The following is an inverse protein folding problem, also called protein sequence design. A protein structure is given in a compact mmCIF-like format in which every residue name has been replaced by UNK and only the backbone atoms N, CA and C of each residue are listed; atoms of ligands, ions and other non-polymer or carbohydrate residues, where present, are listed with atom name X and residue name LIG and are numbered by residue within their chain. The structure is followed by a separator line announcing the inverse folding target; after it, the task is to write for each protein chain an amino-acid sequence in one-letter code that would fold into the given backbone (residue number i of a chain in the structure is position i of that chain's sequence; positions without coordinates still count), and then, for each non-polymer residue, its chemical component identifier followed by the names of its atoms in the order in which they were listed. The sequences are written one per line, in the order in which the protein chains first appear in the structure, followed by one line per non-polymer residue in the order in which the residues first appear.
data_IF_204717702961
#
_entry.id   IF_204717702961
#
_cell.length_a   1.000
_cell.length_b   1.000
_cell.length_c   1.000
_cell.angle_alpha   90.00
_cell.angle_beta   90.00
_cell.angle_gamma   90.00
#
_symmetry.space_group_name_H-M   'P 1'
#
loop_
_entity.id
_entity.type
_entity.pdbx_description
1 polymer ?
#
# COMPACT_ATOMS: atom_id res chain seq x y z
N UNK A 1 -0.50 -20.43 -10.02
CA UNK A 1 -0.44 -19.76 -10.30
C UNK A 1 0.50 -18.58 -10.11
N UNK A 2 0.93 -17.05 -10.69
CA UNK A 2 1.76 -16.27 -10.68
C UNK A 2 0.79 -15.28 -10.03
N UNK A 3 0.95 -15.30 -8.81
CA UNK A 3 0.42 -13.90 -8.10
C UNK A 3 0.59 -12.51 -8.38
N UNK A 4 0.73 -12.62 -9.59
CA UNK A 4 1.30 -11.07 -10.38
C UNK A 4 0.34 -9.48 -9.53
N UNK A 5 -0.80 -9.90 -9.21
CA UNK A 5 -1.38 -8.88 -8.61
C UNK A 5 -1.21 -8.57 -7.09
N UNK A 6 -0.42 -9.80 -6.28
CA UNK A 6 0.20 -9.34 -4.81
C UNK A 6 1.37 -8.81 -5.17
N UNK A 7 2.33 -9.38 -5.94
CA UNK A 7 3.61 -8.41 -6.39
C UNK A 7 3.52 -7.03 -6.85
N UNK A 8 2.14 -6.78 -7.69
CA UNK A 8 2.26 -5.17 -7.92
C UNK A 8 1.77 -4.28 -6.50
N UNK A 9 0.56 -4.98 -5.26
CA UNK A 9 -0.18 -4.56 -4.15
C UNK A 9 1.20 -4.38 -3.26
N UNK A 10 2.12 -5.17 -3.54
CA UNK A 10 3.26 -5.29 -2.51
C UNK A 10 4.12 -4.00 -2.70
N UNK A 11 4.32 -3.86 -4.79
CA UNK A 11 5.60 -2.76 -4.47
C UNK A 11 4.99 -1.31 -4.73
N UNK A 12 3.65 -1.19 -4.81
CA UNK A 12 2.84 -0.07 -4.94
C UNK A 12 3.14 0.64 -3.37
N UNK A 13 2.20 -0.39 -2.38
CA UNK A 13 3.03 0.04 -1.03
C UNK A 13 4.46 0.16 -0.64
N UNK A 14 4.99 -0.45 -1.21
CA UNK A 14 6.78 -0.57 -0.64
C UNK A 14 6.82 1.57 -1.05
N UNK A 15 6.82 1.39 -2.11
CA UNK A 15 6.80 2.93 -2.86
C UNK A 15 5.89 4.21 -2.51
N UNK A 16 4.68 4.04 -2.04
CA UNK A 16 4.11 4.76 -1.15
C UNK A 16 4.72 4.99 -0.20
N UNK A 17 5.05 3.92 1.04
CA UNK A 17 5.64 3.82 2.33
C UNK A 17 7.11 5.14 2.03
N UNK A 18 7.88 4.70 1.29
CA UNK A 18 9.03 5.26 0.77
C UNK A 18 8.48 6.75 0.36
N UNK A 19 7.98 7.17 -0.39
CA UNK A 19 7.58 8.18 -0.68
C UNK A 19 6.67 9.15 0.31
N UNK A 20 6.01 8.59 1.28
CA UNK A 20 5.84 9.17 2.59
C UNK A 20 6.41 9.87 3.84
N UNK A 21 8.01 8.54 3.91
CA UNK A 21 8.76 8.68 4.70
C UNK A 21 9.47 10.09 4.09
N UNK A 22 9.84 10.16 2.79
CA UNK A 22 10.76 11.27 2.45
C UNK A 22 10.28 12.52 2.02
N UNK A 23 8.69 12.69 1.44
CA UNK A 23 8.46 13.16 0.61
C UNK A 23 8.06 14.41 1.77
N UNK A 24 8.72 15.63 1.11
CA UNK A 24 7.92 17.14 2.26
C UNK A 24 7.03 18.04 1.09
N UNK A 25 6.53 17.61 0.09
CA UNK A 25 5.52 17.83 -0.92
C UNK A 25 4.53 17.60 -0.17
N UNK A 26 3.51 18.47 -0.07
CA UNK A 26 2.09 18.24 0.53
C UNK A 26 1.59 17.68 -0.72
N UNK A 27 2.08 17.80 -2.03
CA UNK A 27 0.96 17.22 -3.17
C UNK A 27 1.31 15.86 -3.63
N UNK A 28 2.80 15.55 -3.42
CA UNK A 28 3.45 14.43 -3.29
C UNK A 28 3.15 13.65 -2.32
N UNK A 29 2.86 13.56 -1.02
CA UNK A 29 2.70 13.39 0.22
C UNK A 29 0.89 12.60 -0.26
N UNK A 30 -0.05 13.59 -1.04
CA UNK A 30 -1.68 13.05 -0.93
C UNK A 30 -1.61 12.39 -2.13
N UNK A 31 -0.71 11.94 -3.43
CA UNK A 31 -0.25 10.74 -4.11
C UNK A 31 0.01 9.77 -3.56
N UNK A 32 0.99 9.83 -2.84
CA UNK A 32 1.41 8.33 -2.19
C UNK A 32 0.49 7.87 -0.67
N UNK A 33 0.07 8.89 -0.61
CA UNK A 33 -1.56 8.36 0.31
C UNK A 33 -2.51 7.75 -0.48
N UNK A 34 -3.20 8.00 -1.67
CA UNK A 34 -3.84 7.07 -2.53
C UNK A 34 -3.20 6.31 -3.31
N UNK A 35 -1.91 6.02 -3.44
CA UNK A 35 -1.08 5.14 -3.70
C UNK A 35 -1.02 3.40 -2.62
N UNK A 36 -1.02 4.39 -1.27
CA UNK A 36 -1.11 3.11 -0.25
C UNK A 36 -2.71 2.72 -0.09
N UNK A 37 -3.85 3.65 -0.40
CA UNK A 37 -4.89 3.30 -0.51
C UNK A 37 -5.19 2.21 -1.44
N UNK A 38 -4.81 2.57 -2.76
CA UNK A 38 -5.44 1.78 -3.69
C UNK A 38 -4.32 0.04 -3.74
N UNK A 39 -2.86 -0.02 -3.05
CA UNK A 39 -2.50 -0.97 -2.75
C UNK A 39 -3.38 -1.43 -1.80
N UNK A 40 -3.84 -1.57 -0.90
CA UNK A 40 -4.73 -1.75 0.20
C UNK A 40 -5.92 -2.54 -0.36
N UNK A 41 -6.70 -1.47 -1.31
CA UNK A 41 -8.11 -1.97 -2.10
C UNK A 41 -7.59 -3.27 -3.21
N UNK A 42 -6.63 -3.42 -3.46
CA UNK A 42 -6.28 -4.60 -4.53
C UNK A 42 -6.03 -6.22 -3.41
N UNK A 43 -5.26 -5.89 -2.36
CA UNK A 43 -5.28 -6.76 -1.05
C UNK A 43 -6.96 -7.03 -0.64
N UNK A 44 -7.86 -6.33 -0.66
CA UNK A 44 -8.87 -6.66 -0.43
C UNK A 44 -9.97 -7.06 -1.36
N UNK A 45 -9.87 -7.20 -2.69
CA UNK A 45 -10.38 -7.02 -3.63
C UNK A 45 -9.71 -8.94 -3.68
N UNK A 46 -8.65 -9.58 -3.33
CA UNK A 46 -8.16 -10.66 -3.85
C UNK A 46 -8.16 -11.54 -2.89
N UNK A 47 -8.19 -10.68 -1.08
CA UNK A 47 -8.46 -11.52 0.07
C UNK A 47 -9.63 -11.85 0.41
N UNK A 48 -9.92 -12.72 1.38
CA UNK A 48 -11.64 -12.44 2.20
C UNK A 48 -10.82 -11.86 3.20
N UNK A 49 -9.89 -10.88 3.38
CA UNK A 49 -9.75 -10.32 4.51
C UNK A 49 -10.45 -8.52 4.20
N UNK A 50 -10.81 -8.43 5.76
CA UNK A 50 -11.76 -7.05 5.63
C UNK A 50 -10.51 -5.87 5.78
N UNK A 51 -10.46 -4.60 5.03
CA UNK A 51 -9.97 -3.63 4.65
C UNK A 51 -9.31 -3.35 6.08
N UNK A 52 -9.93 -3.24 7.01
CA UNK A 52 -9.41 -2.66 8.62
C UNK A 52 -8.07 -4.01 8.57
N UNK A 53 -8.30 -4.97 8.75
CA UNK A 53 -7.02 -6.33 8.88
C UNK A 53 -5.87 -5.82 7.94
N UNK A 54 -6.38 -6.22 6.71
CA UNK A 54 -5.23 -5.25 5.58
C UNK A 54 -4.63 -4.17 6.07
N UNK A 55 -5.20 -2.98 6.51
CA UNK A 55 -4.40 -1.70 7.00
C UNK A 55 -3.96 -2.38 7.78
N UNK A 56 -4.00 -2.80 9.39
CA UNK A 56 -2.84 -3.48 10.21
C UNK A 56 -2.24 -4.04 10.35
N UNK A 57 -2.44 -5.32 9.23
CA UNK A 57 -0.95 -5.93 8.48
C UNK A 57 0.11 -5.88 7.63
N UNK A 58 -0.62 -4.89 6.50
CA UNK A 58 0.17 -4.43 4.99
C UNK A 58 0.49 -3.02 5.31
N UNK A 59 -0.47 -1.87 5.51
CA UNK A 59 0.12 -0.65 5.58
C UNK A 59 0.38 -0.44 6.52
N UNK A 60 0.87 -1.27 7.56
CA UNK A 60 1.67 -0.76 9.00
C UNK A 60 2.94 -1.47 9.04
N UNK A 61 2.97 -2.07 7.88
CA UNK A 61 5.26 -2.67 8.16
C UNK A 61 5.78 -1.25 8.15
N UNK A 62 6.07 -0.61 8.93
CA UNK A 62 7.85 0.15 9.47
C UNK A 62 8.94 -0.85 8.82
N UNK A 63 8.92 -1.07 7.96
CA UNK A 63 10.50 -1.54 7.64
C UNK A 63 10.95 -0.59 6.49
N UNK A 64 12.28 -0.38 7.49
CA UNK A 64 13.32 0.45 6.37
C UNK A 64 14.46 -0.98 6.67
#
# INVERSE_FOLDING_TARGET
MNDKWLEWAKRIQALSQSGLAFSKDVYDIERYEELRTISAEIMEEYTDLEMRKIRELFTNETGY
#
